data_IF_899234871881
#
_entry.id   IF_899234871881
#
_cell.length_a   1.000
_cell.length_b   1.000
_cell.length_c   1.000
_cell.angle_alpha   90.00
_cell.angle_beta   90.00
_cell.angle_gamma   90.00
#
_symmetry.space_group_name_H-M   'P 1'
#
loop_
_entity.id
_entity.type
_entity.pdbx_description
1 polymer ?
#
# COMPACT_ATOMS: atom_id res chain seq x y z
N UNK A 1 -26.43 -6.68 39.65
CA UNK A 1 -24.73 -6.29 38.81
C UNK A 1 -24.58 -7.33 37.69
N UNK A 2 -24.39 -6.66 36.48
CA UNK A 2 -23.39 -7.16 35.18
C UNK A 2 -22.40 -6.74 35.11
N UNK A 3 -21.63 -7.87 35.21
CA UNK A 3 -20.02 -7.73 35.03
C UNK A 3 -19.83 -8.26 33.25
N UNK A 4 -19.20 -6.62 33.00
CA UNK A 4 -18.52 -6.65 31.98
C UNK A 4 -17.51 -7.47 31.53
N UNK A 5 -17.09 -8.36 30.99
CA UNK A 5 -15.59 -8.52 30.86
C UNK A 5 -15.40 -8.12 29.60
N UNK A 6 -14.45 -7.24 29.50
CA UNK A 6 -13.39 -6.70 28.42
C UNK A 6 -12.83 -7.88 27.94
N UNK A 7 -12.78 -8.49 27.03
CA UNK A 7 -11.90 -9.71 26.36
C UNK A 7 -10.74 -8.68 25.56
N UNK A 8 -9.85 -8.44 26.13
CA UNK A 8 -8.63 -7.08 25.76
C UNK A 8 -8.21 -8.67 24.54
N UNK A 9 -8.68 -8.52 23.47
CA UNK A 9 -7.35 -9.52 22.31
C UNK A 9 -6.54 -8.83 22.32
N UNK A 10 -5.16 -9.45 23.18
CA UNK A 10 -3.60 -9.40 22.27
C UNK A 10 -3.70 -9.83 21.08
N UNK A 11 -3.23 -9.06 20.34
CA UNK A 11 -2.23 -9.07 19.08
C UNK A 11 -1.25 -9.56 19.37
N UNK A 12 -0.87 -10.59 18.74
CA UNK A 12 0.46 -11.42 18.88
C UNK A 12 0.97 -11.20 17.34
N UNK A 13 1.21 -10.19 17.07
CA UNK A 13 2.09 -10.68 15.69
C UNK A 13 3.24 -11.16 15.66
N UNK A 14 3.15 -12.71 15.07
CA UNK A 14 4.64 -13.42 14.93
C UNK A 14 4.89 -12.81 13.67
N UNK A 15 6.10 -11.64 14.03
CA UNK A 15 7.00 -10.81 12.53
C UNK A 15 8.12 -12.25 12.60
N UNK A 16 7.77 -12.91 11.72
CA UNK A 16 9.44 -13.59 11.84
C UNK A 16 10.55 -12.40 10.90
N UNK A 17 11.51 -11.56 11.29
CA UNK A 17 12.46 -11.19 10.06
C UNK A 17 12.77 -12.09 9.51
N UNK A 18 12.94 -11.55 7.72
CA UNK A 18 13.47 -12.62 6.86
C UNK A 18 15.04 -12.52 7.41
N UNK A 19 15.51 -13.86 6.77
CA UNK A 19 17.36 -13.98 6.68
C UNK A 19 17.30 -13.83 5.84
N UNK A 20 17.90 -12.20 5.70
CA UNK A 20 18.94 -11.68 4.86
C UNK A 20 20.16 -12.18 4.79
N UNK A 21 20.56 -12.95 3.77
CA UNK A 21 21.86 -13.30 3.20
C UNK A 21 22.82 -12.41 2.89
N UNK A 22 23.39 -11.78 3.36
CA UNK A 22 24.73 -10.96 3.06
C UNK A 22 25.44 -11.74 1.57
N UNK A 23 25.10 -11.00 0.77
CA UNK A 23 25.94 -11.50 -0.27
C UNK A 23 27.91 -11.54 0.03
N UNK A 24 28.30 -12.60 0.03
CA UNK A 24 29.75 -12.83 -0.12
C UNK A 24 30.42 -11.48 -0.75
N UNK A 25 31.64 -11.52 0.05
CA UNK A 25 32.64 -10.29 -0.51
C UNK A 25 32.87 -10.10 -2.02
N UNK A 26 33.42 -9.01 -2.33
CA UNK A 26 33.78 -8.45 -3.85
C UNK A 26 32.82 -8.64 -5.11
N UNK A 27 31.75 -7.45 -5.26
CA UNK A 27 31.79 -6.68 -6.34
C UNK A 27 32.14 -5.15 -6.08
N UNK A 28 33.39 -4.88 -6.56
CA UNK A 28 33.73 -3.42 -6.22
C UNK A 28 32.66 -3.13 -7.62
N UNK A 29 32.06 -2.23 -6.78
CA UNK A 29 31.41 -1.01 -7.53
C UNK A 29 31.95 0.27 -7.65
N UNK A 30 32.36 -0.19 -9.28
CA UNK A 30 33.52 0.92 -9.52
C UNK A 30 33.23 2.26 -9.90
N UNK A 31 31.47 2.55 -9.84
CA UNK A 31 30.93 3.91 -10.33
C UNK A 31 30.59 4.37 -9.12
N UNK A 32 30.46 5.92 -8.43
CA UNK A 32 30.03 6.14 -7.81
C UNK A 32 28.61 6.92 -8.84
N UNK A 33 27.62 6.26 -9.21
CA UNK A 33 26.21 6.48 -9.68
C UNK A 33 25.68 7.20 -9.01
N UNK A 34 25.33 8.25 -8.21
CA UNK A 34 25.40 9.70 -7.86
C UNK A 34 24.23 10.36 -9.07
N UNK A 35 23.75 9.12 -9.30
CA UNK A 35 22.61 9.60 -10.60
C UNK A 35 21.22 10.09 -9.15
N UNK A 36 21.42 11.50 -8.23
CA UNK A 36 19.49 11.14 -7.73
C UNK A 36 18.39 11.37 -8.54
N UNK A 37 17.91 10.20 -8.51
CA UNK A 37 16.94 10.33 -9.32
C UNK A 37 15.76 11.27 -9.40
N UNK A 38 15.47 12.19 -10.25
CA UNK A 38 14.52 13.18 -10.13
C UNK A 38 13.38 11.89 -9.86
N UNK A 39 12.90 12.46 -8.47
CA UNK A 39 11.97 12.20 -7.74
C UNK A 39 11.06 13.28 -8.32
N UNK A 40 9.74 13.21 -9.16
CA UNK A 40 8.63 13.73 -9.19
C UNK A 40 8.01 14.57 -8.19
N UNK A 41 8.98 15.44 -7.85
CA UNK A 41 8.35 16.40 -6.51
C UNK A 41 7.08 17.27 -6.75
N UNK A 42 6.61 17.51 -7.90
CA UNK A 42 6.04 18.38 -8.42
C UNK A 42 4.75 18.36 -7.75
N UNK A 43 4.10 17.24 -7.49
CA UNK A 43 2.86 16.34 -7.01
C UNK A 43 2.93 16.77 -5.83
N UNK A 44 4.33 16.52 -5.02
CA UNK A 44 4.43 16.97 -3.77
C UNK A 44 4.63 18.53 -2.60
N UNK A 45 3.99 17.96 -1.52
CA UNK A 45 4.00 19.55 -1.28
C UNK A 45 5.69 19.25 -0.37
N UNK A 46 6.21 20.96 -0.46
CA UNK A 46 7.76 20.68 0.15
C UNK A 46 7.39 21.10 1.72
N UNK A 47 8.61 20.48 2.27
CA UNK A 47 8.44 20.86 3.90
C UNK A 47 8.25 22.87 4.15
N UNK A 48 7.85 23.23 4.96
CA UNK A 48 7.52 24.57 4.68
C UNK A 48 6.55 25.16 4.12
N UNK A 49 6.04 24.75 2.94
CA UNK A 49 4.54 24.93 2.48
C UNK A 49 3.57 24.85 3.14
N UNK A 50 2.91 26.19 3.27
CA UNK A 50 1.41 26.35 4.27
C UNK A 50 0.16 25.52 3.95
N UNK A 51 0.24 24.39 3.66
CA UNK A 51 -0.56 23.12 3.47
C UNK A 51 -0.68 21.64 4.00
N UNK A 52 -1.73 21.53 4.99
CA UNK A 52 -2.25 20.65 5.51
C UNK A 52 -1.72 19.24 4.74
N UNK A 53 -0.86 18.61 5.27
CA UNK A 53 -0.28 17.10 4.71
C UNK A 53 0.39 16.22 6.15
N UNK A 54 -0.04 14.97 6.07
CA UNK A 54 0.64 14.16 6.61
C UNK A 54 1.70 12.74 5.63
N UNK A 55 2.81 12.55 5.97
CA UNK A 55 3.68 11.00 5.65
C UNK A 55 3.73 10.34 6.22
N UNK A 56 3.57 8.68 5.38
CA UNK A 56 3.89 8.00 5.91
C UNK A 56 5.53 7.51 5.43
N UNK A 57 6.30 7.02 5.75
CA UNK A 57 7.34 6.83 5.46
C UNK A 57 7.89 5.27 4.88
N UNK A 58 8.72 4.65 4.54
CA UNK A 58 8.95 3.27 4.04
C UNK A 58 8.77 2.15 5.65
N UNK A 59 9.88 3.05 6.32
CA UNK A 59 9.67 1.74 7.49
C UNK A 59 8.38 1.94 8.55
N UNK A 60 7.35 3.02 8.51
CA UNK A 60 6.35 3.11 8.89
C UNK A 60 5.43 2.30 8.49
N UNK A 61 5.35 2.30 6.87
CA UNK A 61 4.51 1.07 5.69
C UNK A 61 4.98 -0.42 6.19
N UNK A 62 6.51 -0.61 6.16
CA UNK A 62 6.37 -1.73 6.86
C UNK A 62 6.35 -2.70 8.28
N UNK A 63 6.41 -1.34 8.97
CA UNK A 63 6.13 -1.92 10.08
C UNK A 63 4.14 -2.22 10.48
N UNK A 64 3.49 -1.90 9.40
CA UNK A 64 2.17 -1.84 9.69
C UNK A 64 1.28 -2.59 8.39
N UNK A 65 2.49 -3.20 7.48
CA UNK A 65 1.38 -4.11 6.09
C UNK A 65 1.79 -5.21 6.45
N UNK A 66 0.46 -5.85 7.57
CA UNK A 66 -0.26 -7.18 7.49
C UNK A 66 -0.62 -8.03 6.63
N UNK A 67 -1.11 -7.18 5.66
CA UNK A 67 -1.90 -7.55 4.19
C UNK A 67 -3.27 -6.56 3.88
N UNK A 68 -3.00 -5.86 4.88
CA UNK A 68 -4.38 -4.93 4.55
C UNK A 68 -4.01 -3.38 3.64
N UNK A 69 -5.08 -2.92 3.02
CA UNK A 69 -4.92 -2.09 1.53
C UNK A 69 -4.22 -0.87 1.91
N UNK A 70 -3.75 -0.37 1.06
CA UNK A 70 -3.50 1.07 1.57
C UNK A 70 -4.68 2.61 2.51
N UNK A 71 -5.90 2.08 2.40
CA UNK A 71 -6.72 2.63 3.32
C UNK A 71 -6.10 2.80 4.57
N UNK A 72 -6.65 1.05 5.14
CA UNK A 72 -5.84 0.87 6.46
C UNK A 72 -4.66 1.73 6.99
N UNK A 73 -3.46 1.24 6.05
CA UNK A 73 -2.45 2.09 6.58
C UNK A 73 -2.21 3.32 6.82
N UNK A 74 -3.19 4.11 5.97
CA UNK A 74 -3.34 5.78 5.64
C UNK A 74 -4.25 5.69 7.05
N UNK A 75 -4.76 5.16 7.36
CA UNK A 75 -6.18 5.27 9.05
C UNK A 75 -5.89 6.07 9.80
N UNK A 76 -4.41 6.05 10.38
CA UNK A 76 -3.83 6.95 11.38
C UNK A 76 -3.78 8.49 11.12
N UNK A 77 -3.55 8.85 9.84
CA UNK A 77 -4.04 9.82 9.53
C UNK A 77 -5.07 11.25 9.88
N UNK A 78 -5.07 12.12 10.43
CA UNK A 78 -5.48 12.84 10.32
C UNK A 78 -6.49 13.08 9.60
N UNK A 79 -7.95 13.16 10.21
CA UNK A 79 -9.28 13.25 8.94
C UNK A 79 -9.43 12.06 8.34
N UNK A 80 -8.91 10.90 8.07
CA UNK A 80 -9.16 9.83 7.47
C UNK A 80 -9.57 9.03 7.94
N UNK A 81 -10.74 8.57 7.45
CA UNK A 81 -12.04 7.76 7.77
C UNK A 81 -11.86 6.58 6.97
N UNK A 82 -11.40 5.29 7.29
CA UNK A 82 -11.69 3.54 6.15
C UNK A 82 -13.10 3.44 6.51
N UNK A 83 -13.45 2.47 5.25
CA UNK A 83 -14.56 1.12 5.39
C UNK A 83 -13.63 0.50 4.93
N UNK A 84 -13.82 -1.08 5.22
CA UNK A 84 -14.08 -2.29 4.95
C UNK A 84 -15.16 -3.26 4.95
N UNK A 85 -15.39 -3.82 3.41
CA UNK A 85 -16.25 -4.82 3.34
C UNK A 85 -16.78 -5.86 4.08
N UNK A 86 -15.28 -6.79 4.25
CA UNK A 86 -14.77 -7.83 5.07
C UNK A 86 -14.39 -7.38 6.41
N UNK A 87 -14.45 -6.46 7.12
CA UNK A 87 -14.28 -5.77 8.58
C UNK A 87 -12.74 -6.00 9.05
N UNK A 88 -11.68 -6.42 7.98
CA UNK A 88 -10.16 -6.80 8.22
C UNK A 88 -9.48 -5.39 7.37
N UNK A 89 -10.07 -4.87 6.89
CA UNK A 89 -8.73 -4.17 5.82
C UNK A 89 -8.72 -4.72 4.61
N UNK A 90 -8.60 -6.18 4.78
CA UNK A 90 -8.27 -6.61 3.13
C UNK A 90 -9.46 -7.36 2.24
N UNK A 91 -9.11 -6.76 1.08
CA UNK A 91 -10.07 -7.03 0.24
C UNK A 91 -10.94 -5.58 -0.07
N UNK A 92 -12.25 -5.68 -0.26
CA UNK A 92 -13.17 -4.97 -1.04
C UNK A 92 -12.60 -3.40 0.56
N UNK A 93 -12.07 -2.02 0.33
CA UNK A 93 -11.86 -1.25 1.27
C UNK A 93 -11.73 0.36 0.65
N UNK A 94 -12.12 0.93 1.21
CA UNK A 94 -11.89 2.52 0.78
C UNK A 94 -11.70 3.42 2.00
N UNK A 95 -11.71 4.97 1.78
CA UNK A 95 -11.64 5.82 3.20
C UNK A 95 -11.67 6.93 2.43
N UNK A 96 -12.21 7.96 3.84
CA UNK A 96 -12.68 9.33 3.29
C UNK A 96 -11.80 10.31 3.77
N UNK A 97 -11.49 11.25 3.40
CA UNK A 97 -10.87 12.53 4.04
C UNK A 97 -11.33 13.95 4.05
N UNK A 98 -11.45 14.27 5.69
CA UNK A 98 -12.31 15.62 5.75
C UNK A 98 -13.79 15.28 5.22
N UNK A 99 -14.64 14.13 5.34
CA UNK A 99 -15.84 13.91 5.11
C UNK A 99 -15.92 13.91 3.56
N UNK A 100 -14.83 13.93 2.69
CA UNK A 100 -15.05 13.95 1.30
C UNK A 100 -14.90 12.84 0.84
N UNK A 101 -15.97 12.02 -0.35
CA UNK A 101 -16.18 10.90 -1.20
C UNK A 101 -14.90 10.77 -1.88
N UNK A 102 -14.01 9.64 -2.15
CA UNK A 102 -13.05 8.60 -2.71
C UNK A 102 -12.97 9.51 -4.57
N UNK A 103 -14.37 9.64 -4.52
CA UNK A 103 -14.31 10.44 -5.99
C UNK A 103 -13.50 11.88 -6.53
N UNK A 104 -13.37 12.60 -5.04
CA UNK A 104 -12.88 13.62 -4.98
C UNK A 104 -11.51 13.84 -4.49
N UNK A 105 -11.12 12.72 -4.60
CA UNK A 105 -9.97 12.59 -4.00
C UNK A 105 -8.73 12.24 -5.10
N UNK A 106 -7.90 13.31 -5.09
CA UNK A 106 -6.93 12.53 -6.24
C UNK A 106 -5.96 11.92 -5.88
N UNK A 107 -5.33 10.23 -6.41
CA UNK A 107 -4.57 9.13 -5.98
C UNK A 107 -3.64 9.43 -7.18
N UNK A 108 -2.20 9.24 -6.81
CA UNK A 108 -0.76 9.63 -7.53
C UNK A 108 -0.10 8.21 -7.43
N UNK A 109 0.23 7.79 -8.31
CA UNK A 109 1.15 6.65 -8.17
C UNK A 109 2.76 7.26 -9.19
N UNK A 110 3.76 7.44 -8.56
CA UNK A 110 5.04 8.50 -9.30
C UNK A 110 4.27 9.32 -9.94
N UNK A 111 3.39 10.13 -9.30
CA UNK A 111 3.22 11.43 -10.08
C UNK A 111 2.06 11.37 -11.21
N UNK A 112 1.69 10.12 -11.71
CA UNK A 112 0.68 9.80 -12.49
C UNK A 112 -1.06 9.30 -11.78
N UNK A 113 -1.79 10.05 -12.57
CA UNK A 113 -3.26 9.65 -11.75
C UNK A 113 -3.31 7.98 -11.93
N UNK A 114 -4.16 7.52 -11.10
CA UNK A 114 -4.23 6.29 -10.65
C UNK A 114 -6.32 5.44 -10.99
N UNK A 115 -6.72 7.40 -10.56
CA UNK A 115 -8.61 7.31 -10.21
C UNK A 115 -8.64 6.51 -11.97
N UNK A 116 -9.83 6.04 -11.84
CA UNK A 116 -10.51 5.66 -12.73
C UNK A 116 -11.35 6.38 -14.15
N UNK A 117 -11.07 6.27 -14.72
CA UNK A 117 -11.85 7.64 -15.61
C UNK A 117 -13.45 7.83 -15.62
N UNK A 118 -13.86 6.97 -15.29
CA UNK A 118 -15.84 6.58 -15.47
C UNK A 118 -16.25 7.30 -13.74
N UNK A 119 -15.80 6.17 -12.47
CA UNK A 119 -16.11 6.36 -11.44
C UNK A 119 -15.55 6.95 -10.76
N UNK A 120 -14.34 7.97 -11.02
CA UNK A 120 -13.52 9.03 -10.43
C UNK A 120 -12.70 8.34 -9.31
N UNK A 121 -12.90 6.75 -9.14
CA UNK A 121 -12.10 6.40 -7.61
C UNK A 121 -10.79 5.50 -7.89
N UNK A 122 -10.59 5.04 -7.10
CA UNK A 122 -9.07 3.33 -7.13
C UNK A 122 -10.14 2.46 -6.14
N UNK A 123 -10.16 1.84 -6.92
CA UNK A 123 -10.39 0.08 -6.32
C UNK A 123 -9.54 -0.33 -5.78
N UNK A 124 -8.76 -0.63 -4.21
CA UNK A 124 -8.15 -0.62 -4.07
C UNK A 124 -7.63 -2.11 -3.98
N UNK A 125 -8.82 -2.68 -4.00
CA UNK A 125 -9.19 -4.45 -4.09
C UNK A 125 -7.82 -4.99 -5.01
N UNK A 126 -7.73 -4.10 -6.48
CA UNK A 126 -6.76 -4.40 -7.58
C UNK A 126 -5.52 -3.92 -6.86
N UNK A 127 -5.06 -3.48 -6.30
CA UNK A 127 -3.61 -3.29 -5.78
C UNK A 127 -3.18 -3.56 -4.35
N UNK A 128 -3.71 -5.12 -4.32
CA UNK A 128 -3.03 -5.54 -3.06
C UNK A 128 -1.88 -5.65 -2.59
N UNK A 129 -1.23 -5.70 -1.74
CA UNK A 129 0.14 -5.39 -0.50
C UNK A 129 0.43 -4.70 -1.83
N UNK A 130 0.23 -3.29 -2.15
CA UNK A 130 1.11 -2.07 -3.22
C UNK A 130 1.71 -1.69 -2.27
N UNK A 131 1.57 -1.39 -1.07
CA UNK A 131 2.48 -1.04 -0.33
C UNK A 131 3.53 -0.82 0.15
N UNK A 132 3.66 -2.84 0.12
CA UNK A 132 5.21 -3.40 -0.18
C UNK A 132 6.46 -3.19 -1.19
N UNK A 133 5.67 -2.24 -2.09
CA UNK A 133 6.55 -1.46 -3.05
C UNK A 133 6.43 0.15 -3.62
N UNK A 134 5.88 0.52 -2.15
CA UNK A 134 6.03 2.15 -1.97
C UNK A 134 6.93 1.88 -0.67
N UNK A 135 8.01 3.53 -1.33
CA UNK A 135 8.67 4.06 -0.20
C UNK A 135 7.80 5.42 0.57
N UNK A 136 7.28 5.72 -0.06
CA UNK A 136 6.05 6.77 1.12
C UNK A 136 4.98 7.29 0.30
N UNK A 137 4.08 7.56 1.62
CA UNK A 137 2.77 8.17 0.80
C UNK A 137 2.66 9.26 1.69
N UNK A 138 2.39 10.25 0.77
CA UNK A 138 1.84 12.35 1.10
C UNK A 138 0.42 11.83 1.32
N UNK A 139 -0.42 12.40 2.29
CA UNK A 139 -1.57 13.09 1.83
C UNK A 139 -2.33 14.22 2.45
N UNK A 140 -2.12 15.06 1.24
CA UNK A 140 -2.28 16.88 1.32
C UNK A 140 -4.09 16.69 1.80
N UNK A 141 -4.43 17.48 2.51
CA UNK A 141 -5.59 17.46 2.85
C UNK A 141 -6.57 18.93 2.16
N UNK A 142 -7.50 18.96 1.54
CA UNK A 142 -7.95 19.82 0.84
C UNK A 142 -7.68 19.66 -0.44
N UNK A 143 -7.71 21.01 -1.39
CA UNK A 143 -7.11 21.42 -2.70
C UNK A 143 -6.16 21.36 -3.01
N UNK A 144 -4.95 21.33 -2.18
CA UNK A 144 -3.59 20.83 -2.39
C UNK A 144 -2.85 22.07 -3.54
N UNK A 145 -2.19 21.93 -4.23
CA UNK A 145 -1.43 22.71 -5.32
C UNK A 145 -2.26 22.39 -6.64
N UNK A 146 -1.72 23.73 -7.24
CA UNK A 146 -2.46 23.24 -8.68
C UNK A 146 -2.10 22.24 -9.34
N UNK A 147 -0.53 21.61 -9.13
CA UNK A 147 -0.40 20.94 -9.94
C UNK A 147 -0.92 19.05 -9.58
N UNK A 148 -1.72 19.40 -8.76
CA UNK A 148 -2.96 18.02 -8.14
C UNK A 148 -3.83 17.22 -9.11
N UNK A 149 -4.23 18.06 -10.26
CA UNK A 149 -5.25 17.61 -11.24
C UNK A 149 -6.89 18.13 -11.15
N UNK A 150 -7.61 17.27 -11.81
CA UNK A 150 -9.10 17.47 -11.60
C UNK A 150 -9.92 16.83 -10.23
N UNK A 151 -9.17 15.94 -9.57
CA UNK A 151 -9.80 15.02 -8.79
C UNK A 151 -9.36 15.65 -7.43
N UNK A 152 -8.82 16.99 -7.16
CA UNK A 152 -7.51 16.70 -6.15
C UNK A 152 -8.73 18.27 -5.07
N UNK A 153 -9.90 17.84 -5.15
CA UNK A 153 -11.05 19.03 -4.56
C UNK A 153 -10.98 18.55 -2.78
N UNK A 154 -11.02 17.13 -2.50
CA UNK A 154 -11.28 17.07 -1.11
C UNK A 154 -9.37 17.02 -0.51
N UNK A 155 -8.66 15.88 -1.17
CA UNK A 155 -7.34 15.56 -0.64
C UNK A 155 -6.33 15.18 -1.97
N UNK A 156 -5.15 15.13 -1.63
CA UNK A 156 -4.43 14.17 -2.50
C UNK A 156 -3.72 13.03 -2.04
N UNK A 157 -3.59 11.92 -2.48
CA UNK A 157 -3.04 11.31 -2.04
C UNK A 157 -1.93 10.89 -2.90
N UNK A 158 -0.31 11.02 -2.62
CA UNK A 158 0.83 10.81 -3.62
C UNK A 158 1.58 9.43 -2.97
N UNK A 159 1.95 8.36 -3.69
CA UNK A 159 2.13 7.14 -3.31
C UNK A 159 3.96 6.99 -4.45
N UNK A 160 4.33 7.14 -3.79
CA UNK A 160 6.31 6.98 -4.65
C UNK A 160 6.59 5.60 -4.56
N UNK A 161 6.54 4.93 -5.77
CA UNK A 161 7.28 3.13 -5.59
C UNK A 161 8.66 3.46 -5.00
N UNK A 162 9.43 2.24 -4.74
CA UNK A 162 10.92 1.90 -3.81
C UNK A 162 11.26 2.75 -4.96
N UNK A 163 12.98 3.00 -4.72
CA UNK A 163 13.83 3.50 -5.94
C UNK A 163 14.39 1.73 -5.97
N UNK A 164 15.02 1.82 -6.94
CA UNK A 164 15.84 0.31 -7.81
C UNK A 164 17.23 0.36 -6.85
N UNK A 165 17.37 -0.67 -5.80
CA UNK A 165 18.53 -1.01 -5.14
C UNK A 165 19.53 -1.17 -6.35
N UNK A 166 21.19 -0.36 -5.73
CA UNK A 166 21.97 -0.73 -6.38
C UNK A 166 22.96 -2.16 -5.95
N UNK A 167 22.48 -2.82 -5.26
CA UNK A 167 23.27 -4.20 -4.36
C UNK A 167 22.32 -5.02 -4.40
N UNK A 168 22.41 -6.54 -4.99
CA UNK A 168 21.33 -7.65 -5.17
C UNK A 168 21.07 -7.72 -3.89
N UNK A 169 19.43 -8.08 -3.98
CA UNK A 169 18.81 -8.17 -2.77
C UNK A 169 17.65 -9.23 -3.33
N UNK A 170 17.58 -10.49 -1.59
CA UNK A 170 16.53 -11.22 -1.73
C UNK A 170 15.49 -11.20 -0.70
N UNK A 171 14.35 -10.95 -0.15
CA UNK A 171 13.75 -10.86 0.87
C UNK A 171 12.51 -12.04 1.04
N UNK A 172 12.22 -12.79 1.75
CA UNK A 172 10.91 -13.25 2.02
C UNK A 172 10.48 -12.62 3.15
N UNK A 173 9.63 -12.40 3.44
CA UNK A 173 8.56 -11.96 4.45
C UNK A 173 7.08 -12.57 4.61
N UNK A 174 6.86 -13.16 5.62
CA UNK A 174 5.87 -13.47 6.21
C UNK A 174 4.96 -12.97 7.37
N UNK A 175 3.45 -12.76 7.33
CA UNK A 175 2.69 -12.47 8.39
C UNK A 175 1.65 -13.15 8.87
N UNK A 176 1.18 -12.97 10.21
CA UNK A 176 -0.32 -14.36 9.90
C UNK A 176 -0.81 -13.22 11.23
N UNK A 177 -2.32 -13.14 10.99
CA UNK A 177 -3.29 -12.55 12.07
C UNK A 177 -4.48 -12.92 12.01
N UNK A 178 -5.22 -12.14 12.69
CA UNK A 178 -7.05 -13.11 13.48
C UNK A 178 -7.42 -12.89 11.37
N UNK A 179 -8.68 -13.98 11.51
CA UNK A 179 -9.60 -14.63 10.70
C UNK A 179 -8.46 -15.49 9.28
N UNK A 180 -7.79 -16.11 9.74
CA UNK A 180 -7.01 -16.88 9.05
C UNK A 180 -6.27 -15.93 8.09
N UNK A 181 -5.81 -14.63 8.01
CA UNK A 181 -5.09 -13.88 7.76
C UNK A 181 -3.89 -14.55 7.34
N UNK A 182 -3.15 -14.71 6.22
CA UNK A 182 -1.69 -15.36 6.11
C UNK A 182 -1.42 -13.99 4.94
N UNK A 183 -0.07 -13.38 4.79
CA UNK A 183 0.68 -13.01 3.75
C UNK A 183 1.93 -13.65 3.72
N UNK A 184 2.19 -14.08 2.77
CA UNK A 184 3.60 -14.22 1.51
C UNK A 184 3.92 -12.98 1.26
N UNK A 185 5.30 -12.46 1.21
CA UNK A 185 5.46 -11.57 -0.13
C UNK A 185 7.44 -12.29 0.23
N UNK A 186 7.69 -12.12 -1.82
CA UNK A 186 9.42 -12.44 -2.02
C UNK A 186 9.76 -11.00 -2.62
N UNK A 187 10.62 -10.48 -2.57
CA UNK A 187 11.12 -9.31 -3.27
C UNK A 187 13.02 -10.03 -3.87
N UNK A 188 13.04 -9.63 -4.61
CA UNK A 188 14.58 -9.80 -5.07
C UNK A 188 14.75 -8.73 -6.15
N UNK A 189 16.08 -7.74 -6.40
CA UNK A 189 16.54 -7.00 -7.38
C UNK A 189 18.13 -7.79 -7.74
N UNK A 190 18.26 -7.68 -8.78
CA UNK A 190 19.85 -8.17 -9.40
C UNK A 190 20.95 -6.73 -8.84
N UNK A 191 20.59 -5.80 -8.32
CA UNK A 191 21.49 -4.79 -8.14
C UNK A 191 21.89 -4.17 -9.69
N UNK A 192 23.15 -3.06 -9.45
CA UNK A 192 23.58 -2.69 -11.07
C UNK A 192 24.19 -3.85 -11.74
N UNK A 193 23.46 -4.14 -12.80
CA UNK A 193 24.16 -4.71 -13.70
C UNK A 193 24.97 -4.37 -14.99
N UNK A 194 26.33 -4.25 -15.19
CA UNK A 194 27.08 -3.52 -16.16
C UNK A 194 26.91 -2.33 -16.47
N UNK A 195 27.23 -1.61 -15.20
CA UNK A 195 26.76 -0.39 -14.46
C UNK A 195 25.60 0.66 -15.08
N UNK A 196 24.79 -0.08 -15.92
CA UNK A 196 23.57 0.61 -16.29
C UNK A 196 22.38 0.17 -15.89
N UNK A 197 22.31 -1.52 -15.49
CA UNK A 197 21.07 -2.13 -15.59
C UNK A 197 20.56 -2.70 -14.42
N UNK A 198 19.42 -2.36 -13.61
CA UNK A 198 18.38 -2.73 -12.44
C UNK A 198 17.61 -3.23 -12.61
N UNK A 199 17.20 -4.45 -12.01
CA UNK A 199 15.80 -5.42 -12.34
C UNK A 199 15.18 -5.27 -10.73
N UNK A 200 14.13 -5.19 -10.26
CA UNK A 200 13.67 -5.71 -9.14
C UNK A 200 12.25 -6.13 -9.28
N UNK A 201 11.99 -7.15 -9.01
CA UNK A 201 10.73 -7.56 -8.21
C UNK A 201 10.00 -7.60 -7.05
N UNK A 202 8.66 -7.62 -7.26
CA UNK A 202 7.69 -8.76 -6.09
C UNK A 202 6.77 -9.43 -6.68
N UNK A 203 6.44 -10.47 -5.53
CA UNK A 203 5.78 -11.25 -5.42
C UNK A 203 4.82 -10.99 -4.40
N UNK A 204 3.39 -11.33 -4.22
CA UNK A 204 2.72 -11.34 -2.67
C UNK A 204 1.58 -12.36 -2.95
N UNK A 205 1.11 -12.79 -2.10
CA UNK A 205 -0.23 -13.61 -1.89
C UNK A 205 -0.48 -13.37 -0.32
N UNK A 206 -2.04 -12.76 -0.45
CA UNK A 206 -2.67 -12.62 0.91
C UNK A 206 -3.41 -13.47 0.68
N UNK A 207 -4.21 -14.26 2.20
CA UNK A 207 -5.59 -14.87 2.40
C UNK A 207 -6.10 -14.49 3.47
N UNK A 208 -6.97 -14.34 3.95
CA UNK A 208 -7.99 -13.88 5.02
C UNK A 208 -9.57 -14.89 4.74
N UNK A 209 -10.37 -15.45 5.81
CA UNK A 209 -11.65 -15.24 6.20
C UNK A 209 -12.44 -14.61 6.25
N UNK A 210 -12.01 -13.05 6.75
CA UNK A 210 -12.50 -12.29 6.99
C UNK A 210 -13.40 -12.02 8.25
N UNK A 211 -13.64 -10.78 8.86
CA UNK A 211 -14.50 -10.67 9.93
C UNK A 211 -16.18 -11.09 9.75
N UNK A 212 -16.85 -10.56 8.46
CA UNK A 212 -17.71 -10.40 8.16
C UNK A 212 -18.29 -12.40 7.17
N UNK A 213 -19.39 -12.84 8.01
CA UNK A 213 -19.76 -14.16 7.24
C UNK A 213 -19.27 -14.19 5.39
N UNK A 214 -18.59 -15.64 5.34
CA UNK A 214 -18.22 -15.90 3.78
C UNK A 214 -17.85 -14.62 2.74
N UNK A 215 -17.18 -13.54 3.82
CA UNK A 215 -16.11 -12.38 3.18
C UNK A 215 -14.60 -12.66 3.00
N UNK A 216 -14.21 -14.20 2.29
CA UNK A 216 -12.93 -14.25 2.41
C UNK A 216 -12.28 -13.85 1.03
N UNK A 217 -10.88 -13.17 1.04
CA UNK A 217 -10.16 -13.27 0.16
C UNK A 217 -8.98 -13.86 -0.12
N UNK A 218 -8.46 -14.15 -1.56
CA UNK A 218 -7.62 -14.92 -1.76
C UNK A 218 -7.04 -13.70 -3.05
N UNK A 219 -5.64 -13.54 -2.76
CA UNK A 219 -5.09 -12.06 -3.83
C UNK A 219 -3.69 -12.56 -4.26
N UNK A 220 -3.53 -12.70 -5.31
CA UNK A 220 -2.24 -12.75 -5.40
C UNK A 220 -1.94 -11.34 -6.20
N UNK A 221 -0.51 -10.94 -5.90
CA UNK A 221 -0.01 -9.36 -6.52
C UNK A 221 1.55 -9.55 -7.07
N UNK A 222 1.93 -8.80 -7.97
CA UNK A 222 3.39 -8.76 -8.93
C UNK A 222 3.87 -7.30 -8.53
N UNK A 223 4.69 -6.76 -8.42
CA UNK A 223 5.56 -5.53 -9.11
C UNK A 223 6.57 -5.82 -10.01
N UNK A 224 7.06 -5.39 -10.79
CA UNK A 224 8.34 -5.39 -11.55
C UNK A 224 8.68 -3.84 -11.58
N UNK A 225 10.06 -3.94 -11.89
CA UNK A 225 10.34 -2.52 -12.08
C UNK A 225 11.66 -2.82 -13.39
N UNK A 226 12.55 -2.04 -14.17
CA UNK A 226 13.43 -2.08 -14.85
C UNK A 226 13.95 -0.80 -14.82
N UNK A 227 14.76 -0.76 -14.75
CA UNK A 227 16.05 0.84 -14.72
C UNK A 227 16.95 0.88 -15.21
N UNK A 228 17.16 2.14 -16.73
CA UNK A 228 18.75 1.67 -17.31
C UNK A 228 19.00 3.42 -16.93
N UNK A 229 20.52 3.32 -15.88
CA UNK A 229 21.49 4.16 -15.94
C UNK A 229 22.15 5.02 -17.07
N UNK A 230 21.82 5.72 -17.46
CA UNK A 230 23.39 6.37 -18.83
C UNK A 230 23.88 7.69 -17.92
N UNK A 231 24.98 8.25 -18.62
CA UNK A 231 25.88 9.32 -17.89
C UNK A 231 24.96 10.31 -17.63
N UNK A 232 23.98 10.84 -18.13
CA UNK A 232 22.33 11.89 -18.36
C UNK A 232 21.61 11.80 -18.38
N UNK A 233 20.76 10.21 -18.33
CA UNK A 233 19.56 9.88 -18.29
C UNK A 233 19.21 8.67 -17.96
N UNK A 234 17.89 8.12 -17.29
CA UNK A 234 17.88 7.50 -16.06
C UNK A 234 16.32 7.35 -16.89
N UNK A 235 15.66 5.86 -17.34
CA UNK A 235 14.75 5.12 -18.22
C UNK A 235 14.53 4.31 -17.07
N UNK A 236 13.24 4.73 -16.62
CA UNK A 236 12.32 3.49 -15.90
C UNK A 236 11.10 3.00 -16.40
N UNK A 237 11.03 1.32 -16.52
CA UNK A 237 10.09 0.91 -16.68
C UNK A 237 9.19 0.18 -15.65
N UNK A 238 7.73 0.28 -15.19
CA UNK A 238 7.33 -0.36 -13.84
C UNK A 238 5.80 -0.85 -14.30
N UNK A 239 6.19 -1.94 -14.31
CA UNK A 239 4.43 -2.68 -14.50
C UNK A 239 4.25 -3.47 -12.93
N UNK A 240 2.70 -3.33 -12.59
CA UNK A 240 1.89 -4.25 -11.37
C UNK A 240 0.87 -4.58 -12.26
N UNK A 241 0.29 -5.60 -10.88
CA UNK A 241 -0.74 -5.99 -11.05
C UNK A 241 -1.27 -7.20 -9.84
N UNK A 242 -2.55 -7.86 -10.21
CA UNK A 242 -3.14 -8.68 -9.26
C UNK A 242 -4.25 -9.63 -10.03
N UNK A 243 -3.94 -10.61 -9.37
CA UNK A 243 -5.46 -11.69 -9.25
C UNK A 243 -6.00 -11.56 -7.84
N UNK A 244 -7.38 -11.24 -7.86
CA UNK A 244 -8.23 -11.65 -6.64
C UNK A 244 -9.51 -12.43 -6.73
N UNK A 245 -10.01 -13.16 -5.69
CA UNK A 245 -10.76 -13.53 -5.78
C UNK A 245 -11.08 -13.51 -4.05
N UNK A 246 -12.56 -12.55 -4.09
CA UNK A 246 -13.68 -12.33 -2.87
C UNK A 246 -14.54 -12.62 -3.05
N UNK A 247 -14.92 -12.89 -1.91
CA UNK A 247 -16.54 -12.75 -1.73
C UNK A 247 -17.33 -11.52 -1.28
N UNK A 248 -18.58 -10.79 -1.72
CA UNK A 248 -18.71 -9.50 -1.18
C UNK A 248 -19.46 -9.45 -0.25
N UNK A 249 -19.00 -8.40 0.45
CA UNK A 249 -19.80 -7.89 1.71
C UNK A 249 -20.49 -6.85 1.96
N UNK A 250 -20.17 -6.10 0.93
CA UNK A 250 -20.69 -4.33 0.76
C UNK A 250 -22.00 -3.94 1.40
N UNK A 251 -23.56 -4.88 1.53
CA UNK A 251 -24.24 -4.45 2.07
C UNK A 251 -24.32 -3.46 4.10
N UNK A 252 -23.40 -4.50 3.71
CA UNK A 252 -22.93 -4.45 5.86
C UNK A 252 -23.79 -4.95 6.61
N UNK A 253 -23.76 -4.98 8.07
CA UNK A 253 -24.61 -5.41 8.68
C UNK A 253 -25.90 -4.93 9.13
N UNK A 254 -26.92 -5.42 9.09
CA UNK A 254 -28.50 -4.62 9.31
C UNK A 254 -28.19 -3.97 10.84
N UNK A 255 -28.69 -2.98 10.97
CA UNK A 255 -28.97 -2.81 12.39
C UNK A 255 -30.00 -3.29 13.64
N UNK A 256 -31.08 -3.90 13.33
CA UNK A 256 -30.98 -5.04 13.79
C UNK A 256 -30.45 -6.71 13.96
N UNK A 257 -29.57 -7.06 13.42
CA UNK A 257 -28.62 -7.64 13.58
C UNK A 257 -27.61 -7.59 14.50
N UNK A 258 -27.15 -5.92 14.78
CA UNK A 258 -25.85 -6.03 15.92
C UNK A 258 -25.95 -6.65 17.02
N UNK A 259 -26.93 -6.89 17.63
CA UNK A 259 -26.83 -7.21 19.36
C UNK A 259 -26.80 -8.63 18.98
N UNK A 260 -27.11 -9.72 17.89
CA UNK A 260 -27.75 -10.75 17.91
C UNK A 260 -26.53 -11.74 16.67
N UNK A 261 -25.95 -11.04 15.56
CA UNK A 261 -25.13 -11.50 14.82
C UNK A 261 -24.15 -10.50 13.94
N UNK A 262 -23.14 -9.94 14.70
CA UNK A 262 -22.29 -8.95 13.91
C UNK A 262 -21.70 -9.28 12.53
N UNK A 263 -21.26 -10.64 12.76
CA UNK A 263 -20.64 -11.11 11.47
C UNK A 263 -21.47 -11.45 10.02
N UNK A 264 -23.01 -11.27 10.40
CA UNK A 264 -23.76 -11.52 9.25
C UNK A 264 -23.50 -10.63 7.74
N UNK A 265 -23.88 -11.19 7.07
CA UNK A 265 -23.59 -11.19 5.51
C UNK A 265 -25.06 -11.30 4.57
N UNK A 266 -25.78 -10.02 4.60
CA UNK A 266 -26.69 -10.31 3.53
C UNK A 266 -26.49 -10.72 2.31
N UNK A 267 -25.40 -10.75 1.71
CA UNK A 267 -25.17 -10.69 -0.09
C UNK A 267 -25.18 -12.91 0.09
#
# INVERSE_FOLDING_TARGET
>A
MKSVFILASSWAVLTAQGITVEPADSLKISKDVSLDEVVVTATKVAKGTPVAYSELTQDELKRRNDGQGIPYLILQSPSVIMTSDAGTGIGYSGFRIRGTDANRINITVNGVPVNDSESHTVFWVNMPDFASSVDNIQIQRGAGTSTNGAAAFGATVSMQTQKSELKPYAEYSVSAGSFGTVKNTVKFGTGLLNDHFVFDARYSNIQSDGYIDRADANMHSYFASAAYYGDNTLIRFQTFGSIEKTYQAWTGVPSYMLDSNRTYNPC
#
